data_IF_878085963952
#
_entry.id   IF_878085963952
#
_cell.length_a   1.000
_cell.length_b   1.000
_cell.length_c   1.000
_cell.angle_alpha   90.00
_cell.angle_beta   90.00
_cell.angle_gamma   90.00
#
_symmetry.space_group_name_H-M   'P 1'
#
loop_
_entity.id
_entity.type
_entity.pdbx_description
1 polymer ?
#
# COMPACT_ATOMS: atom_id res chain seq x y z
N UNK A 1 0.55 17.16 -14.97
CA UNK A 1 -0.62 17.16 -13.94
C UNK A 1 0.10 17.02 -12.98
N UNK A 2 0.48 17.71 -11.54
CA UNK A 2 1.53 16.97 -10.68
C UNK A 2 0.84 16.29 -9.65
N UNK A 3 1.91 14.86 -9.81
CA UNK A 3 1.34 13.75 -9.06
C UNK A 3 2.21 13.80 -7.79
N UNK A 4 2.51 12.75 -7.16
CA UNK A 4 2.57 12.66 -5.54
C UNK A 4 3.85 12.00 -5.86
N UNK A 5 4.61 12.15 -6.91
CA UNK A 5 6.18 11.92 -7.14
C UNK A 5 6.76 13.11 -7.76
N UNK A 6 6.37 14.20 -8.00
CA UNK A 6 6.59 14.90 -8.82
C UNK A 6 7.17 16.53 -7.75
N UNK A 7 6.91 16.07 -6.25
CA UNK A 7 7.86 16.31 -5.19
C UNK A 7 9.64 15.91 -5.06
N UNK A 8 9.73 15.29 -5.47
CA UNK A 8 11.20 14.24 -5.56
C UNK A 8 12.04 14.53 -6.55
N UNK A 9 11.33 14.83 -8.12
CA UNK A 9 11.82 14.95 -9.27
C UNK A 9 11.85 16.83 -9.55
N UNK A 10 12.64 17.31 -8.75
CA UNK A 10 13.11 19.12 -9.63
C UNK A 10 13.29 19.39 -10.76
N UNK A 11 12.11 19.67 -11.55
CA UNK A 11 12.39 19.87 -13.40
C UNK A 11 13.79 20.87 -12.70
N UNK A 12 15.21 20.44 -13.45
CA UNK A 12 16.56 21.31 -13.55
C UNK A 12 16.24 21.82 -15.33
N UNK A 13 16.07 23.18 -15.41
CA UNK A 13 16.23 23.79 -16.68
C UNK A 13 17.39 24.50 -16.67
N UNK A 14 18.70 23.76 -17.50
CA UNK A 14 19.90 24.64 -18.02
C UNK A 14 19.45 25.50 -19.28
N UNK A 15 20.20 26.88 -19.07
CA UNK A 15 20.30 27.61 -19.95
C UNK A 15 20.98 27.58 -21.27
N UNK A 16 21.12 26.25 -21.84
CA UNK A 16 21.46 25.82 -23.26
C UNK A 16 21.18 24.61 -23.34
N UNK A 17 20.22 23.83 -22.64
CA UNK A 17 19.50 22.98 -22.57
C UNK A 17 18.32 22.45 -23.90
N UNK A 18 17.84 23.64 -24.06
CA UNK A 18 16.33 23.42 -24.79
C UNK A 18 15.19 23.14 -23.60
N UNK A 19 13.93 23.66 -24.26
CA UNK A 19 12.95 22.96 -23.24
C UNK A 19 12.47 21.62 -23.41
N UNK A 20 13.41 21.29 -22.67
CA UNK A 20 13.38 19.60 -22.29
C UNK A 20 12.53 19.46 -21.16
N UNK A 21 11.85 19.01 -20.81
CA UNK A 21 10.58 18.16 -19.72
C UNK A 21 11.19 16.77 -19.54
N UNK A 22 12.34 16.82 -18.56
CA UNK A 22 12.43 15.49 -18.15
C UNK A 22 11.60 15.33 -17.48
N UNK A 23 10.35 14.22 -17.82
CA UNK A 23 9.37 13.43 -17.34
C UNK A 23 10.02 12.24 -17.07
N UNK A 24 10.55 12.20 -15.18
CA UNK A 24 10.53 10.74 -14.78
C UNK A 24 9.69 10.29 -13.82
N UNK A 25 8.54 10.46 -13.82
CA UNK A 25 7.38 10.12 -13.06
C UNK A 25 7.35 8.32 -14.20
N UNK A 26 7.13 7.94 -13.05
CA UNK A 26 6.85 6.44 -13.63
C UNK A 26 5.31 6.13 -13.87
N UNK A 27 5.89 6.17 -15.78
CA UNK A 27 4.29 6.16 -16.56
C UNK A 27 4.54 4.23 -16.12
N UNK A 28 3.04 4.02 -15.62
CA UNK A 28 2.62 3.31 -15.72
C UNK A 28 1.37 3.03 -16.88
N UNK A 29 2.42 2.50 -17.97
CA UNK A 29 1.27 2.31 -18.96
C UNK A 29 0.45 0.62 -19.11
N UNK A 30 -0.80 1.70 -18.60
CA UNK A 30 -2.27 0.71 -18.37
C UNK A 30 -2.62 0.58 -19.99
N UNK A 31 -2.98 -1.15 -20.51
CA UNK A 31 -3.31 -1.28 -21.44
C UNK A 31 -5.32 -0.82 -21.99
N UNK A 32 -5.90 -0.79 -20.17
CA UNK A 32 -6.38 -0.82 -20.12
C UNK A 32 -7.27 0.51 -19.41
N UNK A 33 -8.45 0.79 -18.85
CA UNK A 33 -9.33 1.89 -18.39
C UNK A 33 -8.46 2.38 -17.38
N UNK A 34 -7.89 3.48 -17.61
CA UNK A 34 -7.16 3.69 -15.93
C UNK A 34 -7.33 3.88 -14.53
N UNK A 35 -8.84 4.71 -14.84
CA UNK A 35 -9.52 4.36 -13.32
C UNK A 35 -10.29 2.80 -12.81
N UNK A 36 -10.24 1.69 -13.83
CA UNK A 36 -10.71 0.26 -13.08
C UNK A 36 -9.21 0.10 -12.92
N UNK A 37 -8.01 0.22 -13.51
CA UNK A 37 -7.38 -0.34 -13.50
C UNK A 37 -6.75 -0.25 -11.68
N UNK A 38 -6.87 1.04 -11.82
CA UNK A 38 -6.42 2.03 -10.30
C UNK A 38 -6.92 1.53 -9.30
N UNK A 39 -8.01 1.26 -9.22
CA UNK A 39 -9.10 -0.06 -8.20
C UNK A 39 -9.21 -0.98 -8.25
N UNK A 40 -8.47 -1.82 -9.19
CA UNK A 40 -8.60 -3.38 -9.39
C UNK A 40 -7.14 -3.48 -8.13
N UNK A 41 -5.99 -2.63 -8.42
CA UNK A 41 -4.99 -2.63 -7.86
C UNK A 41 -4.55 -2.24 -6.10
N UNK A 42 -6.17 -1.24 -6.44
CA UNK A 42 -6.65 -0.93 -4.65
C UNK A 42 -7.38 -1.49 -3.64
N UNK A 43 -8.47 -2.06 -4.26
CA UNK A 43 -9.47 -3.28 -3.50
C UNK A 43 -8.72 -4.31 -3.50
N UNK A 44 -8.40 -4.66 -4.66
CA UNK A 44 -8.74 -6.58 -5.20
C UNK A 44 -7.39 -7.30 -5.12
N UNK A 45 -6.74 -6.73 -5.82
CA UNK A 45 -5.19 -7.01 -6.39
C UNK A 45 -3.80 -6.45 -6.22
N UNK A 46 -4.12 -6.31 -4.34
CA UNK A 46 -2.71 -4.87 -4.13
C UNK A 46 -1.54 -5.75 -4.36
N UNK A 47 -0.14 -4.85 -4.46
CA UNK A 47 0.76 -5.51 -4.97
C UNK A 47 1.31 -6.44 -3.59
N UNK A 48 1.34 -6.67 -2.58
CA UNK A 48 1.28 -7.18 -1.19
C UNK A 48 0.27 -8.64 -1.29
N UNK A 49 -1.12 -8.17 -1.71
CA UNK A 49 -1.91 -9.25 -1.95
C UNK A 49 -1.31 -10.27 -2.94
N UNK A 50 -1.32 -10.11 -4.29
CA UNK A 50 -0.35 -10.39 -5.65
C UNK A 50 0.97 -11.51 -4.77
N UNK A 51 1.71 -10.62 -4.13
CA UNK A 51 2.99 -11.35 -3.86
C UNK A 51 3.23 -12.07 -2.66
N UNK A 52 2.32 -11.84 -1.95
CA UNK A 52 1.24 -13.16 -0.84
C UNK A 52 0.78 -14.19 -1.77
N UNK A 53 0.11 -14.42 -2.63
CA UNK A 53 -0.20 -15.44 -3.40
C UNK A 53 0.85 -16.37 -3.78
N UNK A 54 2.20 -15.50 -4.72
CA UNK A 54 3.15 -15.79 -5.34
C UNK A 54 4.24 -17.14 -3.94
N UNK A 55 4.54 -15.98 -2.88
CA UNK A 55 4.94 -16.79 -1.60
C UNK A 55 4.15 -17.89 -1.44
N UNK A 56 2.70 -17.97 -0.74
CA UNK A 56 2.08 -18.94 -0.75
C UNK A 56 2.68 -20.49 -1.79
N UNK A 57 2.30 -19.80 -2.98
CA UNK A 57 2.64 -21.03 -3.83
C UNK A 57 3.90 -21.93 -3.80
N UNK A 58 4.75 -20.77 -3.90
CA UNK A 58 6.06 -21.29 -3.32
C UNK A 58 6.73 -21.94 -2.54
N UNK A 59 6.05 -21.45 -1.26
CA UNK A 59 6.45 -22.53 0.21
C UNK A 59 5.46 -23.88 0.05
N UNK A 60 4.22 -23.91 -0.67
CA UNK A 60 3.23 -25.29 -1.13
C UNK A 60 4.42 -26.27 -1.93
N UNK A 61 4.79 -25.82 -3.03
CA UNK A 61 5.67 -26.27 -3.63
C UNK A 61 7.54 -26.66 -3.29
N UNK A 62 7.76 -25.94 -2.26
CA UNK A 62 9.17 -26.54 -1.80
C UNK A 62 8.11 -27.33 -0.62
N UNK A 63 7.30 -27.41 -0.07
CA UNK A 63 7.10 -28.29 0.30
C UNK A 63 6.53 -30.12 -0.18
N UNK A 64 6.45 -29.51 -1.85
CA UNK A 64 5.79 -30.57 -2.29
C UNK A 64 7.09 -31.67 -2.76
N UNK A 65 8.46 -30.78 -2.81
CA UNK A 65 9.54 -31.10 -3.64
C UNK A 65 10.46 -31.34 -2.45
N UNK A 66 10.04 -30.69 -1.41
CA UNK A 66 11.47 -31.70 -0.08
C UNK A 66 12.09 -30.42 -0.54
N UNK A 67 12.11 -28.93 -1.05
CA UNK A 67 12.95 -28.31 -1.07
C UNK A 67 13.24 -26.84 0.15
N UNK A 68 14.04 -27.05 0.73
CA UNK A 68 13.70 -25.74 1.92
C UNK A 68 13.86 -24.57 1.21
N UNK A 69 13.09 -23.29 1.87
CA UNK A 69 12.43 -22.01 1.20
C UNK A 69 13.20 -21.16 2.65
N UNK A 70 13.99 -20.95 3.00
CA UNK A 70 14.50 -20.44 4.85
C UNK A 70 14.38 -19.31 4.56
N UNK A 71 14.90 -18.60 3.47
CA UNK A 71 14.79 -16.85 2.95
C UNK A 71 13.51 -16.53 3.19
N UNK A 72 12.44 -17.04 2.13
CA UNK A 72 11.29 -17.26 1.96
C UNK A 72 10.01 -16.92 3.28
N UNK A 73 10.38 -18.51 4.18
CA UNK A 73 9.74 -18.60 5.27
C UNK A 73 9.92 -17.13 6.04
N UNK A 74 11.48 -16.95 6.08
CA UNK A 74 11.70 -15.78 6.64
C UNK A 74 11.12 -14.18 6.57
N UNK A 75 10.80 -14.18 5.30
CA UNK A 75 10.27 -13.00 4.84
C UNK A 75 8.62 -13.27 4.82
N UNK A 76 8.10 -13.95 4.74
CA UNK A 76 6.61 -14.59 5.62
C UNK A 76 6.49 -13.83 6.76
N UNK A 77 7.30 -14.83 7.56
CA UNK A 77 7.38 -14.58 9.36
C UNK A 77 7.08 -13.27 9.14
N UNK A 78 8.28 -12.56 8.86
CA UNK A 78 8.64 -10.95 8.97
C UNK A 78 7.16 -10.13 8.45
N UNK A 79 6.37 -10.77 7.57
CA UNK A 79 5.36 -9.87 7.17
C UNK A 79 4.52 -10.01 8.16
N UNK A 80 4.22 -11.08 8.59
CA UNK A 80 3.02 -11.26 9.34
C UNK A 80 3.00 -10.44 10.56
N UNK A 81 4.42 -10.38 10.96
CA UNK A 81 5.09 -9.77 12.44
C UNK A 81 4.29 -8.09 12.34
N UNK A 82 4.64 -7.66 10.96
CA UNK A 82 4.36 -6.03 10.54
C UNK A 82 2.42 -5.99 11.19
N UNK A 83 2.21 -6.84 10.34
CA UNK A 83 0.50 -7.27 10.28
C UNK A 83 0.06 -6.71 11.84
N UNK A 84 0.71 -7.82 12.25
CA UNK A 84 0.29 -8.64 13.84
C UNK A 84 0.68 -6.94 14.54
N UNK A 85 1.65 -6.06 14.33
CA UNK A 85 2.02 -5.23 15.29
C UNK A 85 0.96 -4.02 14.23
N UNK A 86 0.40 -3.99 13.48
CA UNK A 86 -0.20 -3.30 12.51
C UNK A 86 -1.77 -3.15 13.73
N UNK A 87 -2.15 -4.54 14.08
CA UNK A 87 -3.80 -4.25 14.71
C UNK A 87 -3.81 -3.20 15.83
N UNK A 88 -2.93 -3.45 16.88
CA UNK A 88 -2.96 -2.82 17.72
C UNK A 88 -2.60 -1.35 17.38
N UNK A 89 -1.44 -0.68 16.49
CA UNK A 89 -1.46 0.75 15.76
C UNK A 89 -3.25 0.61 15.26
N UNK A 90 -3.94 -0.15 14.66
CA UNK A 90 -5.09 0.59 13.87
C UNK A 90 -6.48 0.81 15.38
N UNK A 91 -6.06 -0.22 16.31
CA UNK A 91 -7.27 -0.06 17.62
C UNK A 91 -6.65 1.38 18.27
N UNK A 92 -5.37 1.51 18.64
CA UNK A 92 -4.88 2.96 19.32
C UNK A 92 -5.65 4.14 18.20
N UNK A 93 -5.25 3.92 16.72
CA UNK A 93 -5.62 5.36 16.04
C UNK A 93 -7.76 5.31 16.32
N UNK A 94 -8.01 4.24 16.35
CA UNK A 94 -9.53 4.18 16.32
C UNK A 94 -10.28 4.85 17.47
N UNK A 95 -9.52 4.45 18.93
CA UNK A 95 -9.72 5.02 19.62
C UNK A 95 -9.19 6.41 20.25
N UNK A 96 -7.99 6.98 19.45
CA UNK A 96 -7.86 8.66 19.34
C UNK A 96 -8.85 8.93 18.36
N UNK A 97 -9.57 8.29 17.05
CA UNK A 97 -10.47 8.84 16.43
C UNK A 97 -11.84 9.33 17.30
N UNK A 98 -12.22 8.30 17.25
CA UNK A 98 -13.20 8.33 18.45
C UNK A 98 -13.32 9.49 19.73
N UNK A 99 -11.76 9.55 20.16
CA UNK A 99 -11.95 10.78 21.15
C UNK A 99 -12.35 11.42 20.55
N UNK A 100 -11.59 11.98 19.23
CA UNK A 100 -11.92 13.28 18.80
C UNK A 100 -13.43 13.13 17.93
N UNK A 101 -13.79 12.30 17.83
CA UNK A 101 -15.49 12.35 17.10
C UNK A 101 -16.10 12.85 18.57
N UNK A 102 -15.61 12.33 19.79
CA UNK A 102 -17.00 13.11 20.64
C UNK A 102 -16.66 14.03 21.23
N UNK A 103 -15.15 14.64 21.08
CA UNK A 103 -14.98 16.31 21.36
C UNK A 103 -15.91 17.22 20.36
N UNK A 104 -16.20 17.00 19.65
CA UNK A 104 -16.65 17.54 18.24
C UNK A 104 -18.20 17.50 18.12
N UNK A 105 -18.43 16.28 18.18
CA UNK A 105 -19.85 15.88 17.58
C UNK A 105 -20.30 14.27 18.43
N UNK A 106 -20.81 14.89 19.75
CA UNK A 106 -21.10 13.79 20.82
C UNK A 106 -22.67 13.13 20.58
N UNK A 107 -23.34 13.53 19.89
CA UNK A 107 -24.54 12.45 19.11
C UNK A 107 -23.83 11.65 17.71
N UNK A 108 -23.11 12.31 17.25
CA UNK A 108 -22.22 10.71 15.84
C UNK A 108 -21.29 10.47 16.50
N UNK A 109 -20.72 10.82 17.42
CA UNK A 109 -19.94 9.40 18.28
C UNK A 109 -21.07 8.80 18.89
N UNK A 110 -22.10 8.88 19.31
CA UNK A 110 -22.89 7.87 19.95
C UNK A 110 -23.26 6.91 19.15
N UNK A 111 -23.68 7.28 17.68
CA UNK A 111 -23.97 6.34 16.46
C UNK A 111 -23.36 5.59 16.36
N UNK A 112 -21.94 6.01 16.29
CA UNK A 112 -20.48 5.41 15.81
C UNK A 112 -20.55 4.09 16.51
N UNK A 113 -20.40 4.49 18.35
CA UNK A 113 -20.08 3.43 19.55
C UNK A 113 -21.28 2.85 19.76
N UNK A 114 -22.44 2.91 18.57
CA UNK A 114 -24.18 2.41 18.91
C UNK A 114 -24.75 2.11 20.40
N UNK A 115 -24.24 3.20 20.89
CA UNK A 115 -24.82 3.75 22.19
C UNK A 115 -26.09 4.68 22.14
#
# INVERSE_FOLDING_TARGET
MLGPFSFWSPTFRFPLSGDVTQDIDPEIQIAGVPEIEARVVREVASYGAQLGKVLEALQALGAATGTELGEIDALVGQVEAVKADSRDAIRARAEAALKRLREVDEDGWREVVGK
#
